data_IF_783493484496
#
_entry.id   IF_783493484496
#
_cell.length_a   1.000
_cell.length_b   1.000
_cell.length_c   1.000
_cell.angle_alpha   90.00
_cell.angle_beta   90.00
_cell.angle_gamma   90.00
#
_symmetry.space_group_name_H-M   'P 1'
#
loop_
_entity.id
_entity.type
_entity.pdbx_description
1 polymer ?
#
# COMPACT_ATOMS: atom_id res chain seq x y z
N UNK A 1 -14.97 10.12 23.46
CA UNK A 1 -15.52 10.78 23.43
C UNK A 1 -16.71 10.98 23.05
N UNK A 2 -17.82 10.69 23.64
CA UNK A 2 -18.90 11.50 23.13
C UNK A 2 -19.10 12.80 22.16
N UNK A 3 -19.65 13.42 21.27
CA UNK A 3 -19.61 14.91 20.86
C UNK A 3 -20.59 14.75 21.15
N UNK A 4 -20.98 16.56 21.54
CA UNK A 4 -22.34 17.17 21.95
C UNK A 4 -23.13 16.81 20.91
N UNK A 5 -22.90 16.53 19.87
CA UNK A 5 -23.81 15.96 18.28
C UNK A 5 -24.81 14.35 18.28
N UNK A 6 -23.93 13.59 19.06
CA UNK A 6 -23.88 12.10 20.02
C UNK A 6 -23.28 11.41 18.60
N UNK A 7 -22.60 12.29 18.20
CA UNK A 7 -21.71 11.16 16.93
C UNK A 7 -20.69 10.52 17.77
N UNK A 8 -20.21 9.77 16.89
CA UNK A 8 -18.84 8.86 17.42
C UNK A 8 -17.88 8.76 15.81
N UNK A 9 -16.83 9.12 16.21
CA UNK A 9 -15.67 8.88 14.80
C UNK A 9 -14.37 8.51 15.80
N UNK A 10 -14.64 7.12 15.77
CA UNK A 10 -13.57 6.03 16.17
C UNK A 10 -12.22 6.28 14.89
N UNK A 11 -11.05 6.55 15.79
CA UNK A 11 -9.89 6.46 14.82
C UNK A 11 -9.13 5.30 14.27
N UNK A 12 -9.68 4.59 15.80
CA UNK A 12 -8.49 3.38 15.49
C UNK A 12 -9.89 2.09 16.09
N UNK A 13 -9.01 0.89 16.15
CA UNK A 13 -10.13 -0.28 16.56
C UNK A 13 -10.37 -0.17 18.05
N UNK A 14 -9.53 0.28 19.10
CA UNK A 14 -9.67 0.62 20.34
C UNK A 14 -11.06 1.31 20.22
N UNK A 15 -10.98 2.27 19.62
CA UNK A 15 -11.78 3.51 20.25
C UNK A 15 -13.27 3.29 19.54
N UNK A 16 -13.36 2.08 18.21
CA UNK A 16 -14.13 1.69 17.98
C UNK A 16 -14.80 0.30 18.87
N UNK A 17 -14.41 -0.27 19.47
CA UNK A 17 -14.51 -1.55 20.14
C UNK A 17 -15.48 -0.71 21.49
N UNK A 18 -14.75 0.64 21.88
CA UNK A 18 -15.13 1.27 23.25
C UNK A 18 -16.49 1.46 22.44
N UNK A 19 -16.84 1.77 21.69
CA UNK A 19 -18.22 2.97 20.95
C UNK A 19 -19.04 1.86 21.33
N UNK A 20 -18.44 0.02 20.21
CA UNK A 20 -19.68 -0.54 20.02
C UNK A 20 -20.46 -1.31 21.65
N UNK A 21 -19.35 -0.69 22.55
CA UNK A 21 -19.80 -1.70 24.06
C UNK A 21 -20.64 -0.70 24.80
N UNK A 22 -20.49 0.30 23.89
CA UNK A 22 -21.59 1.71 24.84
C UNK A 22 -22.48 1.37 24.11
N UNK A 23 -22.77 1.13 22.75
CA UNK A 23 -24.39 0.80 22.41
C UNK A 23 -24.55 -0.33 22.72
N UNK A 24 -23.68 -1.66 22.68
CA UNK A 24 -24.22 -2.96 23.57
C UNK A 24 -24.92 -2.86 24.96
N UNK A 25 -24.36 -1.94 25.76
CA UNK A 25 -24.79 -1.23 27.08
C UNK A 25 -25.98 -0.65 27.08
N UNK A 26 -26.38 0.03 25.99
CA UNK A 26 -27.55 1.19 26.16
C UNK A 26 -28.79 0.17 25.13
N UNK A 27 -28.75 -0.44 25.15
CA UNK A 27 -29.14 -1.57 23.95
C UNK A 27 -29.98 -1.11 22.52
N UNK A 28 -29.04 -0.49 22.16
CA UNK A 28 -29.36 0.78 21.12
C UNK A 28 -28.47 -0.51 19.87
N UNK A 29 -29.76 -1.72 19.51
CA UNK A 29 -29.35 -2.43 18.18
C UNK A 29 -29.07 -2.00 16.88
N UNK A 30 -29.52 -0.65 16.41
CA UNK A 30 -29.08 0.01 15.59
C UNK A 30 -27.93 1.06 15.40
N UNK A 31 -27.10 1.05 14.69
CA UNK A 31 -26.41 2.18 14.42
C UNK A 31 -26.05 2.83 12.61
N UNK A 32 -25.78 3.60 12.31
CA UNK A 32 -25.52 3.94 11.27
C UNK A 32 -24.03 4.49 10.78
N UNK A 33 -23.44 3.71 10.09
CA UNK A 33 -21.97 4.01 9.60
C UNK A 33 -21.82 4.96 8.57
N UNK A 34 -21.39 6.20 8.50
CA UNK A 34 -20.73 7.11 7.89
C UNK A 34 -19.44 7.09 7.40
N UNK A 35 -19.03 6.41 6.05
CA UNK A 35 -17.57 6.45 5.61
C UNK A 35 -16.96 7.57 5.01
N UNK A 36 -16.68 8.06 5.63
CA UNK A 36 -15.48 9.37 4.71
C UNK A 36 -14.85 8.41 3.79
N UNK A 37 -15.39 8.00 2.50
CA UNK A 37 -14.25 7.90 1.44
C UNK A 37 -13.78 8.98 0.96
N UNK A 38 -12.61 9.05 0.13
CA UNK A 38 -11.77 10.04 -0.73
C UNK A 38 -12.86 10.45 -1.11
N UNK A 39 -12.98 11.88 -1.51
CA UNK A 39 -14.29 12.04 -2.96
C UNK A 39 -13.15 12.34 -3.88
N UNK A 40 -11.75 12.09 -4.15
CA UNK A 40 -11.03 12.32 -5.51
C UNK A 40 -10.49 10.62 -5.46
N UNK A 41 -10.25 10.43 -6.85
CA UNK A 41 -9.70 9.16 -7.54
C UNK A 41 -8.67 9.41 -7.00
N UNK A 42 -7.76 8.07 -6.77
CA UNK A 42 -6.51 7.49 -6.16
C UNK A 42 -5.13 8.52 -6.95
N UNK A 43 -5.64 8.41 -8.32
CA UNK A 43 -4.87 9.22 -9.41
C UNK A 43 -4.85 10.60 -9.07
N UNK A 44 -5.86 11.04 -8.53
CA UNK A 44 -5.16 12.52 -8.15
C UNK A 44 -4.94 12.92 -6.98
N UNK A 45 -4.67 11.91 -5.91
CA UNK A 45 -3.92 12.34 -4.75
C UNK A 45 -2.54 12.74 -4.88
N UNK A 46 -2.00 13.71 -4.23
CA UNK A 46 -0.54 14.15 -4.27
C UNK A 46 -0.21 13.23 -3.42
N UNK A 47 1.03 12.96 -3.26
CA UNK A 47 2.24 11.65 -2.27
C UNK A 47 1.83 12.37 -1.04
N UNK A 48 2.44 13.99 -0.46
CA UNK A 48 2.05 14.35 0.53
C UNK A 48 0.46 14.10 0.91
N UNK A 49 -0.63 14.28 0.50
CA UNK A 49 -1.66 14.28 1.31
C UNK A 49 -1.96 12.81 1.22
N UNK A 50 -1.55 11.72 0.80
CA UNK A 50 -1.50 10.25 0.69
C UNK A 50 -0.58 10.41 2.07
N UNK A 51 0.07 10.64 2.48
CA UNK A 51 1.68 10.29 3.28
C UNK A 51 1.10 10.87 4.95
N UNK A 52 0.41 11.80 4.72
CA UNK A 52 -0.36 12.32 6.22
C UNK A 52 -1.72 11.39 6.04
N UNK A 53 -2.63 11.20 5.46
CA UNK A 53 -4.21 10.61 5.61
C UNK A 53 -4.07 9.16 6.27
N UNK A 54 -2.69 8.79 5.77
CA UNK A 54 -2.77 6.69 6.31
C UNK A 54 -1.53 7.14 7.13
N UNK A 55 -0.82 8.22 7.54
CA UNK A 55 0.23 8.03 8.31
C UNK A 55 1.13 7.58 8.15
N UNK A 56 1.96 7.55 6.91
CA UNK A 56 3.02 6.93 6.32
C UNK A 56 4.58 6.94 7.25
N UNK A 57 4.51 7.46 7.86
CA UNK A 57 6.01 7.83 8.21
C UNK A 57 5.73 8.97 9.46
N UNK A 58 7.42 9.02 9.94
CA UNK A 58 7.93 9.44 11.26
C UNK A 58 7.91 10.65 11.05
N UNK A 59 7.78 11.26 9.72
CA UNK A 59 8.43 12.64 9.94
C UNK A 59 7.49 13.85 9.29
N UNK A 60 7.45 15.03 9.94
CA UNK A 60 5.98 16.32 9.78
C UNK A 60 6.43 16.30 8.19
N UNK A 61 7.63 16.46 7.28
CA UNK A 61 7.65 16.32 6.14
C UNK A 61 7.36 15.37 5.45
N UNK A 62 6.09 15.67 4.39
CA UNK A 62 5.79 14.91 2.99
C UNK A 62 6.09 14.72 2.24
N UNK A 63 7.62 15.43 1.79
CA UNK A 63 8.33 15.82 0.74
C UNK A 63 9.00 13.90 0.54
N UNK A 64 9.02 14.22 -1.13
CA UNK A 64 9.72 12.82 -1.30
C UNK A 64 11.56 12.84 -0.68
N UNK A 65 12.04 14.54 0.07
CA UNK A 65 13.22 14.37 0.07
C UNK A 65 13.59 13.77 1.43
N UNK A 66 12.73 13.05 2.18
CA UNK A 66 12.96 12.07 3.47
C UNK A 66 13.05 11.15 2.98
N UNK A 67 12.74 10.79 1.61
CA UNK A 67 13.34 9.32 1.49
C UNK A 67 14.74 9.44 0.88
N UNK A 68 15.67 8.62 0.83
CA UNK A 68 16.76 8.21 0.50
C UNK A 68 16.39 8.27 -0.76
N UNK A 69 17.81 8.96 -1.98
CA UNK A 69 17.09 9.18 -3.44
C UNK A 69 17.51 7.57 -3.80
N UNK A 70 16.36 7.14 -4.62
CA UNK A 70 16.44 5.92 -5.50
C UNK A 70 17.79 6.22 -6.29
N UNK A 71 18.43 5.23 -6.55
CA UNK A 71 19.54 4.88 -7.17
C UNK A 71 19.05 4.15 -8.57
N UNK A 72 18.36 4.54 -9.46
CA UNK A 72 18.35 3.65 -10.62
C UNK A 72 19.42 3.42 -11.34
N UNK A 73 20.22 2.06 -11.18
CA UNK A 73 20.90 1.74 -12.51
C UNK A 73 20.27 1.14 -13.72
N UNK A 74 21.37 1.67 -14.37
CA UNK A 74 21.04 1.02 -15.90
C UNK A 74 21.80 -0.63 -16.11
N UNK A 75 21.54 -1.46 -16.21
CA UNK A 75 21.75 -2.81 -16.61
C UNK A 75 22.55 -2.91 -18.23
N UNK A 76 23.42 -3.06 -18.28
CA UNK A 76 23.32 -3.56 -20.03
C UNK A 76 23.33 -5.21 -19.58
N UNK A 77 21.70 -4.91 -21.13
CA UNK A 77 21.62 -6.56 -21.40
C UNK A 77 22.30 -7.30 -21.72
N UNK A 78 24.05 -7.34 -21.72
CA UNK A 78 24.64 -8.04 -23.05
C UNK A 78 24.55 -9.95 -22.61
N UNK A 79 24.02 -10.07 -21.32
CA UNK A 79 24.17 -11.54 -20.87
C UNK A 79 23.04 -12.15 -21.62
N UNK A 80 23.15 -13.53 -22.25
CA UNK A 80 21.81 -14.03 -23.10
C UNK A 80 20.96 -14.23 -21.71
N UNK A 81 20.96 -14.55 -20.54
CA UNK A 81 20.05 -14.59 -19.54
C UNK A 81 19.00 -13.63 -19.15
N UNK A 82 19.81 -12.00 -19.30
CA UNK A 82 19.12 -10.74 -19.41
C UNK A 82 17.87 -10.47 -20.97
N UNK A 83 18.73 -10.73 -22.02
CA UNK A 83 18.47 -10.70 -22.93
C UNK A 83 17.13 -12.06 -23.01
N UNK A 84 16.99 -12.82 -22.87
CA UNK A 84 16.06 -13.82 -22.53
C UNK A 84 14.99 -13.46 -21.57
N UNK A 85 14.75 -12.82 -20.35
CA UNK A 85 14.08 -12.29 -19.57
C UNK A 85 13.38 -11.01 -20.11
N UNK A 86 13.70 -10.02 -21.02
CA UNK A 86 13.67 -8.86 -21.81
C UNK A 86 12.50 -9.65 -23.11
N UNK A 87 13.20 -10.29 -23.63
CA UNK A 87 12.17 -11.02 -25.00
C UNK A 87 10.61 -11.74 -23.88
N UNK A 88 11.04 -12.20 -23.39
CA UNK A 88 10.02 -13.32 -22.31
C UNK A 88 9.36 -11.96 -22.08
N UNK A 89 9.29 -10.77 -21.32
CA UNK A 89 8.79 -9.72 -21.08
C UNK A 89 7.84 -9.11 -22.32
N UNK A 90 8.56 -8.68 -23.38
CA UNK A 90 7.68 -8.38 -24.52
C UNK A 90 6.75 -9.41 -24.90
N UNK A 91 6.96 -10.84 -25.06
CA UNK A 91 6.10 -11.80 -25.82
C UNK A 91 4.84 -11.70 -24.48
N UNK A 92 5.11 -11.28 -23.40
CA UNK A 92 3.83 -11.91 -22.32
C UNK A 92 3.04 -10.51 -22.68
N UNK A 93 3.54 -9.30 -22.62
CA UNK A 93 3.23 -7.91 -22.56
C UNK A 93 2.24 -7.96 -24.01
N UNK A 94 3.05 -8.33 -25.04
CA UNK A 94 1.92 -8.33 -25.92
C UNK A 94 0.77 -9.35 -26.18
N UNK A 95 0.99 -10.95 -25.51
CA UNK A 95 -0.04 -11.79 -25.42
C UNK A 95 -0.97 -11.06 -24.57
N UNK A 96 -0.74 -10.21 -23.59
CA UNK A 96 -1.64 -9.29 -22.83
C UNK A 96 -2.50 -8.22 -23.09
N UNK A 97 -1.84 -7.28 -23.93
CA UNK A 97 -2.42 -6.28 -24.69
C UNK A 97 -3.16 -6.60 -26.12
N UNK A 98 -3.54 -8.25 -26.48
CA UNK A 98 -4.24 -8.98 -26.83
C UNK A 98 -5.39 -9.10 -26.39
N UNK A 99 -5.15 -9.35 -25.31
CA UNK A 99 -6.36 -10.32 -24.43
C UNK A 99 -7.36 -8.81 -23.71
N UNK A 100 -6.19 -8.04 -22.66
CA UNK A 100 -7.02 -7.00 -22.39
C UNK A 100 -6.43 -5.93 -23.28
N UNK A 101 -7.72 -4.71 -23.04
CA UNK A 101 -7.52 -3.33 -23.23
C UNK A 101 -6.03 -2.73 -22.22
N UNK A 102 -5.16 -2.09 -22.80
CA UNK A 102 -4.29 -1.16 -21.64
C UNK A 102 -5.00 -0.31 -20.88
N UNK A 103 -6.26 0.29 -22.09
CA UNK A 103 -7.04 1.73 -21.23
C UNK A 103 -7.83 1.28 -20.33
N UNK A 104 -8.06 -0.26 -20.13
CA UNK A 104 -8.53 -1.10 -18.98
C UNK A 104 -8.61 -0.12 -17.80
N UNK A 105 -9.30 -0.50 -16.63
CA UNK A 105 -9.50 -0.24 -15.05
C UNK A 105 -8.27 -0.35 -14.77
N UNK A 106 -8.04 -0.17 -13.42
CA UNK A 106 -7.15 0.01 -12.54
C UNK A 106 -6.37 -1.79 -12.42
N UNK A 107 -7.33 -2.81 -12.12
CA UNK A 107 -7.00 -3.57 -11.93
C UNK A 107 -6.36 -4.50 -13.13
N UNK A 108 -6.84 -3.91 -14.38
CA UNK A 108 -5.74 -4.27 -16.05
C UNK A 108 -4.70 -3.57 -16.09
N UNK A 109 -4.79 -2.53 -15.31
CA UNK A 109 -3.20 -1.99 -15.23
C UNK A 109 -2.37 -2.39 -15.13
N UNK A 110 -2.66 -3.31 -13.59
CA UNK A 110 -2.08 -3.57 -12.68
C UNK A 110 -1.47 -4.75 -13.08
N UNK A 111 -1.73 -5.60 -13.91
CA UNK A 111 -1.93 -6.93 -14.90
C UNK A 111 0.00 -6.88 -15.52
N UNK A 112 -0.08 -5.64 -16.34
CA UNK A 112 1.37 -4.88 -16.93
C UNK A 112 1.94 -4.58 -15.96
N UNK A 113 1.33 -4.07 -14.95
CA UNK A 113 2.69 -3.39 -13.80
C UNK A 113 3.21 -5.02 -13.50
N UNK A 114 2.30 -5.85 -13.03
CA UNK A 114 3.20 -6.57 -12.15
C UNK A 114 3.75 -7.93 -13.07
N UNK A 115 3.79 -8.00 -14.34
CA UNK A 115 4.66 -8.22 -15.59
C UNK A 115 6.18 -7.70 -15.36
N UNK A 116 6.00 -6.58 -15.62
CA UNK A 116 7.38 -5.72 -15.28
C UNK A 116 8.08 -5.80 -13.78
N UNK A 117 7.82 -5.75 -12.95
CA UNK A 117 7.78 -5.98 -12.10
C UNK A 117 8.56 -7.91 -11.54
N UNK A 118 7.96 -8.92 -12.03
CA UNK A 118 8.06 -10.36 -12.58
C UNK A 118 9.26 -10.24 -13.19
N UNK A 119 9.47 -9.47 -14.57
CA UNK A 119 11.04 -9.39 -15.14
C UNK A 119 12.04 -8.62 -13.96
N UNK A 120 11.58 -7.54 -13.61
CA UNK A 120 12.83 -6.93 -12.79
C UNK A 120 13.56 -7.59 -11.83
N UNK A 121 12.21 -8.77 -10.79
CA UNK A 121 13.37 -9.57 -9.96
C UNK A 121 14.14 -10.34 -10.54
N UNK A 122 13.69 -10.81 -11.39
CA UNK A 122 14.17 -11.95 -11.91
C UNK A 122 15.42 -11.18 -12.92
N UNK A 123 15.85 -10.30 -13.42
CA UNK A 123 17.09 -9.52 -13.77
C UNK A 123 17.72 -9.16 -12.87
N UNK A 124 17.45 -9.05 -11.31
CA UNK A 124 18.41 -8.92 -10.25
C UNK A 124 18.45 -10.15 -9.25
N UNK A 125 18.11 -11.21 -9.49
CA UNK A 125 18.04 -12.71 -9.04
C UNK A 125 20.15 -13.10 -8.81
N UNK A 126 20.25 -11.92 -7.36
CA UNK A 126 21.61 -12.04 -7.21
C UNK A 126 21.63 -10.74 -6.82
N UNK A 127 21.54 -9.41 -6.64
CA UNK A 127 22.25 -8.27 -6.41
C UNK A 127 21.40 -8.12 -5.04
N UNK A 128 20.03 -8.27 -4.83
CA UNK A 128 19.84 -8.12 -3.77
C UNK A 128 18.99 -8.86 -2.42
N UNK A 129 19.77 -8.97 -1.43
CA UNK A 129 19.74 -9.54 0.06
C UNK A 129 17.73 -9.03 0.12
N UNK A 130 16.83 -9.06 -0.27
CA UNK A 130 15.58 -8.64 0.22
C UNK A 130 15.28 -8.78 1.65
N UNK A 131 16.18 -8.46 2.68
CA UNK A 131 15.93 -8.31 4.06
C UNK A 131 14.57 -8.19 4.72
N UNK A 132 13.23 -9.05 4.03
CA UNK A 132 12.20 -8.91 5.09
C UNK A 132 12.57 -8.72 6.17
N UNK A 133 12.76 -6.99 7.13
CA UNK A 133 12.81 -6.84 8.21
C UNK A 133 11.50 -7.11 8.69
N UNK A 134 11.04 -7.94 9.08
CA UNK A 134 10.17 -8.35 10.19
C UNK A 134 10.19 -7.15 11.27
N UNK A 135 9.19 -6.39 11.25
CA UNK A 135 8.92 -5.72 12.30
C UNK A 135 7.91 -6.74 13.23
N UNK A 136 9.07 -7.73 14.08
CA UNK A 136 8.36 -8.57 14.97
C UNK A 136 8.82 -7.58 16.17
N UNK A 137 8.39 -6.80 16.89
CA UNK A 137 8.43 -6.22 17.94
C UNK A 137 7.74 -5.90 18.81
N UNK A 138 6.88 -7.04 19.65
CA UNK A 138 6.43 -7.32 21.24
C UNK A 138 7.31 -8.14 21.47
N UNK A 139 7.96 -7.73 22.84
CA UNK A 139 7.06 -8.42 23.85
C UNK A 139 6.24 -7.35 24.40
N UNK A 140 5.28 -8.07 25.51
CA UNK A 140 4.62 -7.89 26.07
C UNK A 140 5.27 -7.52 27.56
N UNK A 141 5.61 -6.70 28.35
CA UNK A 141 6.18 -6.42 29.66
C UNK A 141 5.16 -7.25 30.72
N UNK A 142 5.24 -8.03 30.91
CA UNK A 142 4.74 -8.96 32.22
C UNK A 142 5.69 -8.48 33.48
N UNK A 143 6.09 -7.69 34.14
CA UNK A 143 6.14 -7.92 35.42
C UNK A 143 6.92 -6.10 35.90
N UNK A 144 5.77 -5.64 36.40
CA UNK A 144 6.16 -4.53 37.66
C UNK A 144 4.88 -4.12 38.66
N UNK A 145 4.95 -4.68 39.85
CA UNK A 145 4.34 -4.98 41.30
C UNK A 145 3.18 -3.25 41.37
#
# INVERSE_FOLDING_TARGET
MLNDSGKFSPRNDQGLREMLNVFVSKNNLKFTVFIETPSKPFSDWLFPKVYQLYGLGESDDPSLSVFPPFTCEYKELEEDSSKAIFNNLVTELKARLKAIPISGNEASKSQYVCSYLVAGVNLYEGSSSFNQKKTSQDPMDTDQL
#
